data_IF_116533326537
#
_entry.id   IF_116533326537
#
_cell.length_a   1.000
_cell.length_b   1.000
_cell.length_c   1.000
_cell.angle_alpha   90.00
_cell.angle_beta   90.00
_cell.angle_gamma   90.00
#
_symmetry.space_group_name_H-M   'P 1'
#
loop_
_entity.id
_entity.type
_entity.pdbx_description
1 polymer ?
#
# COMPACT_ATOMS: atom_id res chain seq x y z
N UNK A 1 -26.42 60.17 -10.58
CA UNK A 1 -27.41 59.55 -10.33
C UNK A 1 -28.24 59.52 -11.89
N UNK A 2 -28.69 58.53 -11.92
CA UNK A 2 -29.51 57.91 -13.16
C UNK A 2 -28.79 57.90 -14.42
N UNK A 3 -29.17 57.13 -15.13
CA UNK A 3 -29.90 55.78 -15.43
C UNK A 3 -29.19 55.25 -16.53
N UNK A 4 -28.60 53.67 -16.87
CA UNK A 4 -30.41 52.99 -17.16
C UNK A 4 -30.04 51.97 -18.51
N UNK A 5 -29.88 50.78 -18.85
CA UNK A 5 -30.35 50.48 -20.25
C UNK A 5 -28.82 50.34 -21.24
N UNK A 6 -28.85 49.41 -22.04
CA UNK A 6 -29.37 48.06 -22.71
C UNK A 6 -28.23 47.59 -23.62
N UNK A 7 -28.19 46.40 -23.46
CA UNK A 7 -27.43 45.26 -24.86
C UNK A 7 -27.67 44.22 -24.64
N UNK A 8 -28.57 43.71 -25.37
CA UNK A 8 -28.69 41.86 -26.15
C UNK A 8 -28.24 41.71 -27.03
N UNK A 9 -27.98 40.50 -26.88
CA UNK A 9 -27.13 39.78 -27.89
C UNK A 9 -26.71 38.11 -27.76
N UNK A 10 -27.93 37.44 -28.18
CA UNK A 10 -27.85 36.19 -28.58
C UNK A 10 -26.50 36.18 -29.70
N UNK A 11 -25.87 35.10 -29.50
CA UNK A 11 -25.05 33.97 -30.21
C UNK A 11 -25.56 32.70 -29.93
N UNK A 12 -26.65 32.20 -30.24
CA UNK A 12 -26.87 30.83 -30.75
C UNK A 12 -25.66 30.54 -31.84
N UNK A 13 -24.85 29.30 -31.50
CA UNK A 13 -24.14 28.29 -32.37
C UNK A 13 -23.95 27.04 -31.93
N UNK A 14 -24.81 26.34 -32.69
CA UNK A 14 -24.65 25.03 -32.81
C UNK A 14 -23.20 24.68 -33.93
N UNK A 15 -22.69 23.66 -33.10
CA UNK A 15 -22.09 23.36 -34.11
C UNK A 15 -22.23 21.56 -33.93
N UNK A 16 -22.89 21.04 -34.67
CA UNK A 16 -22.92 19.35 -34.37
C UNK A 16 -21.67 18.61 -34.89
N UNK A 17 -21.60 17.40 -34.15
CA UNK A 17 -20.78 16.37 -34.47
C UNK A 17 -20.09 16.66 -35.64
N UNK A 18 -18.57 15.91 -34.74
CA UNK A 18 -17.73 15.26 -36.14
C UNK A 18 -17.22 13.81 -35.01
N UNK A 19 -18.02 13.36 -35.40
CA UNK A 19 -17.61 11.42 -35.22
C UNK A 19 -16.04 11.58 -36.32
N UNK A 20 -15.46 11.38 -34.89
CA UNK A 20 -13.91 10.50 -35.46
C UNK A 20 -13.85 9.22 -35.10
N UNK A 21 -14.32 8.50 -36.27
CA UNK A 21 -14.37 7.37 -36.83
C UNK A 21 -12.69 6.39 -36.80
N UNK A 22 -12.17 6.14 -35.47
CA UNK A 22 -10.88 5.69 -35.24
C UNK A 22 -10.32 4.20 -35.75
N UNK A 23 -10.63 4.29 -36.64
CA UNK A 23 -10.31 3.21 -37.75
C UNK A 23 -9.27 2.08 -36.99
N UNK A 24 -9.40 0.73 -36.42
CA UNK A 24 -9.10 -0.48 -35.84
C UNK A 24 -7.71 -0.63 -36.94
N UNK A 25 -6.56 -0.82 -36.04
CA UNK A 25 -5.21 -1.29 -36.65
C UNK A 25 -5.18 -2.49 -35.37
N UNK A 26 -5.86 -4.05 -36.30
CA UNK A 26 -5.45 -5.45 -35.51
C UNK A 26 -4.11 -5.30 -36.18
N UNK A 27 -2.95 -5.30 -35.24
CA UNK A 27 -1.58 -5.76 -34.77
C UNK A 27 -1.92 -6.78 -33.81
N UNK A 28 -2.13 -8.48 -34.17
CA UNK A 28 -1.83 -9.26 -33.71
C UNK A 28 -0.38 -9.63 -33.11
N UNK A 29 -0.31 -8.67 -31.44
CA UNK A 29 0.32 -10.13 -30.37
C UNK A 29 -0.38 -10.58 -29.21
N UNK A 30 -0.97 -11.36 -29.67
CA UNK A 30 -1.58 -12.03 -28.43
C UNK A 30 -0.30 -12.85 -27.51
N UNK A 31 0.41 -11.86 -26.86
CA UNK A 31 0.95 -12.09 -25.29
C UNK A 31 -0.39 -12.11 -24.25
N UNK A 32 -0.86 -13.19 -24.20
CA UNK A 32 -1.80 -13.06 -22.97
C UNK A 32 -1.04 -12.79 -21.56
N UNK A 33 -0.56 -11.20 -21.37
CA UNK A 33 -0.46 -11.13 -20.11
C UNK A 33 -1.72 -11.25 -19.05
N UNK A 34 -2.31 -12.12 -18.13
CA UNK A 34 -3.48 -12.24 -17.45
C UNK A 34 -2.89 -11.08 -16.63
N UNK A 35 -3.49 -10.17 -16.40
CA UNK A 35 -3.62 -9.05 -16.07
C UNK A 35 -3.89 -9.52 -14.64
N UNK A 36 -3.15 -9.80 -13.76
CA UNK A 36 -3.10 -10.80 -12.54
C UNK A 36 -3.38 -9.01 -11.88
N UNK A 37 -5.08 -9.00 -11.67
CA UNK A 37 -5.24 -7.89 -10.52
C UNK A 37 -4.83 -8.12 -9.31
N UNK A 38 -3.78 -7.24 -8.86
CA UNK A 38 -3.47 -7.46 -7.03
C UNK A 38 -4.99 -7.50 -6.52
N UNK A 39 -4.58 -8.52 -5.72
CA UNK A 39 -6.11 -8.59 -4.64
C UNK A 39 -6.37 -7.21 -4.07
N UNK A 40 -7.11 -6.94 -3.74
CA UNK A 40 -7.55 -5.95 -2.74
C UNK A 40 -7.71 -6.24 -1.62
N UNK A 41 -6.95 -5.22 -0.31
CA UNK A 41 -6.88 -5.54 0.43
C UNK A 41 -7.99 -5.68 1.78
N UNK A 42 -8.25 -6.95 2.08
CA UNK A 42 -10.03 -7.51 2.65
C UNK A 42 -10.17 -6.10 4.19
N UNK A 43 -11.35 -6.67 4.34
CA UNK A 43 -12.03 -5.75 5.67
C UNK A 43 -10.94 -6.34 7.09
N UNK A 44 -11.36 -7.80 7.13
CA UNK A 44 -10.49 -8.30 7.90
C UNK A 44 -9.32 -9.24 7.71
N UNK A 45 -8.29 -8.72 8.24
CA UNK A 45 -6.99 -9.34 7.61
C UNK A 45 -6.89 -10.47 8.18
N UNK A 46 -6.01 -11.61 7.85
CA UNK A 46 -5.89 -13.31 8.08
C UNK A 46 -4.66 -13.63 8.29
N UNK A 47 -3.70 -13.58 9.43
CA UNK A 47 -2.32 -13.81 9.40
C UNK A 47 -2.15 -14.97 8.65
N UNK A 48 -1.14 -15.07 7.55
CA UNK A 48 -1.03 -16.98 6.99
C UNK A 48 -0.14 -17.44 7.52
N UNK A 49 0.10 -18.53 7.23
CA UNK A 49 1.02 -19.59 8.00
C UNK A 49 2.57 -19.00 8.39
N UNK A 50 2.70 -18.67 9.71
CA UNK A 50 3.91 -17.69 10.42
C UNK A 50 5.40 -19.22 10.30
N UNK A 51 5.93 -18.79 10.22
CA UNK A 51 7.73 -19.13 10.44
C UNK A 51 7.50 -20.35 11.57
N UNK A 52 7.75 -21.56 11.80
CA UNK A 52 7.65 -22.70 12.78
C UNK A 52 8.49 -22.36 13.98
N UNK A 53 9.46 -21.16 13.53
CA UNK A 53 9.92 -20.77 15.06
C UNK A 53 8.63 -20.03 15.63
N UNK A 54 8.12 -18.86 15.04
CA UNK A 54 6.90 -18.03 15.44
C UNK A 54 5.81 -19.37 15.91
N UNK A 55 5.33 -19.96 15.42
CA UNK A 55 4.29 -20.84 15.51
C UNK A 55 4.62 -21.60 16.61
N UNK A 56 5.85 -22.45 17.09
CA UNK A 56 6.31 -22.94 18.64
C UNK A 56 5.86 -22.16 19.68
N UNK A 57 6.13 -20.41 19.81
CA UNK A 57 6.41 -19.72 20.92
C UNK A 57 4.58 -19.86 20.85
N UNK A 58 3.88 -19.60 19.76
CA UNK A 58 2.28 -19.22 20.70
C UNK A 58 2.04 -20.62 20.78
N UNK A 59 2.19 -21.71 20.18
CA UNK A 59 1.55 -22.91 20.68
C UNK A 59 1.71 -23.07 22.23
N UNK A 60 3.08 -22.49 22.62
CA UNK A 60 3.91 -23.11 24.06
C UNK A 60 3.02 -21.76 25.29
N UNK A 61 2.43 -21.01 24.36
CA UNK A 61 1.76 -20.09 25.10
C UNK A 61 2.97 -18.98 25.53
N UNK A 62 3.83 -18.61 25.17
CA UNK A 62 5.02 -18.03 25.39
C UNK A 62 5.14 -16.55 24.87
N UNK A 63 3.80 -16.06 25.12
CA UNK A 63 3.79 -14.37 24.46
C UNK A 63 5.05 -13.60 25.26
N UNK A 64 5.43 -13.38 26.20
CA UNK A 64 6.41 -12.49 26.64
C UNK A 64 7.19 -12.25 25.95
N UNK A 65 7.67 -13.76 24.54
CA UNK A 65 8.84 -13.51 23.85
C UNK A 65 8.53 -12.07 22.47
N UNK A 66 7.16 -11.85 22.73
CA UNK A 66 6.28 -10.74 21.50
C UNK A 66 6.17 -9.65 21.92
N UNK A 67 6.59 -9.18 23.25
CA UNK A 67 7.01 -7.90 23.85
C UNK A 67 8.49 -7.11 23.47
N UNK A 68 8.06 -5.41 23.58
CA UNK A 68 9.42 -5.18 23.22
C UNK A 68 9.70 -4.97 21.97
N UNK A 69 11.45 -5.12 21.90
CA UNK A 69 11.86 -5.07 21.02
C UNK A 69 12.83 -6.79 20.66
N UNK A 70 11.66 -7.77 20.95
CA UNK A 70 12.50 -8.94 21.13
C UNK A 70 12.82 -9.48 19.45
N UNK A 71 13.60 -10.24 19.27
CA UNK A 71 13.46 -10.84 18.07
C UNK A 71 12.70 -11.85 17.35
N UNK A 72 11.79 -12.21 18.17
CA UNK A 72 10.36 -13.24 17.82
C UNK A 72 9.26 -11.69 17.10
N UNK A 73 8.93 -10.98 17.90
CA UNK A 73 8.46 -9.79 17.74
C UNK A 73 9.10 -9.35 16.11
N UNK A 74 10.23 -8.90 15.99
CA UNK A 74 10.51 -8.65 14.96
C UNK A 74 10.54 -9.92 13.95
N UNK A 75 10.63 -11.05 13.85
CA UNK A 75 10.11 -12.09 13.27
C UNK A 75 8.81 -11.98 12.52
N UNK A 76 7.94 -11.78 13.75
CA UNK A 76 6.34 -11.86 13.29
C UNK A 76 6.32 -10.67 12.36
N UNK A 77 6.50 -9.42 12.60
CA UNK A 77 6.78 -7.76 12.09
C UNK A 77 7.08 -8.29 10.57
N UNK A 78 7.91 -8.80 10.18
CA UNK A 78 9.09 -9.31 9.21
C UNK A 78 7.88 -10.02 8.41
N UNK A 79 7.66 -11.18 9.18
CA UNK A 79 6.40 -12.00 8.45
C UNK A 79 5.19 -11.71 7.87
N UNK A 80 4.74 -10.34 8.56
CA UNK A 80 3.25 -9.82 8.26
C UNK A 80 3.82 -9.08 7.21
N UNK A 81 4.98 -8.05 7.18
CA UNK A 81 5.20 -7.61 6.37
C UNK A 81 5.57 -8.17 4.64
N UNK A 82 5.92 -8.94 4.75
CA UNK A 82 6.49 -9.71 3.56
C UNK A 82 5.05 -10.28 2.64
N UNK A 83 4.15 -10.86 3.89
CA UNK A 83 2.77 -10.85 3.27
C UNK A 83 1.48 -10.36 2.73
N UNK A 84 1.94 -9.26 3.06
CA UNK A 84 0.89 -7.73 2.98
C UNK A 84 1.34 -7.31 2.04
N UNK A 85 2.74 -7.10 1.80
CA UNK A 85 3.47 -6.73 0.29
C UNK A 85 3.34 -7.07 -0.83
N UNK A 86 3.30 -8.65 -0.64
CA UNK A 86 3.98 -9.79 -1.46
C UNK A 86 1.65 -9.98 -2.03
N UNK A 87 1.31 -10.74 -1.45
CA UNK A 87 -0.35 -10.73 -1.53
C UNK A 87 -1.06 -9.28 -1.84
N UNK A 88 -0.90 -8.10 -1.48
CA UNK A 88 -1.73 -6.94 -1.95
C UNK A 88 -0.83 -6.00 -2.57
N UNK A 89 0.35 -5.84 -2.68
CA UNK A 89 1.32 -4.67 -3.21
C UNK A 89 1.18 -3.64 -2.00
N UNK A 90 0.86 -3.71 -0.63
CA UNK A 90 0.40 -2.72 0.37
C UNK A 90 1.77 -2.21 0.72
N UNK A 91 2.28 -1.29 0.15
CA UNK A 91 3.55 -0.89 1.16
C UNK A 91 2.87 0.51 1.99
N UNK A 92 2.12 1.00 1.40
CA UNK A 92 1.49 2.31 2.29
C UNK A 92 0.07 2.20 3.17
N UNK A 93 0.18 1.00 3.75
CA UNK A 93 -1.13 1.09 4.64
C UNK A 93 -1.78 2.06 4.95
N UNK A 94 -3.23 2.50 5.36
CA UNK A 94 -3.69 3.23 5.79
C UNK A 94 -3.95 3.24 7.37
N UNK A 95 -5.04 4.00 8.19
CA UNK A 95 -4.88 3.42 9.34
C UNK A 95 -5.86 2.13 9.91
N UNK A 96 -6.98 2.07 8.86
CA UNK A 96 -8.00 0.85 8.93
C UNK A 96 -6.96 -0.34 8.66
N UNK A 97 -6.41 -0.56 7.52
CA UNK A 97 -5.10 -1.38 7.09
C UNK A 97 -4.42 -1.67 8.20
N UNK A 98 -3.91 -0.49 9.37
CA UNK A 98 -2.83 -1.06 10.45
C UNK A 98 -4.19 -1.92 11.38
N UNK A 99 -4.62 -1.34 11.48
CA UNK A 99 -5.75 -1.58 12.48
C UNK A 99 -6.35 -2.84 12.26
N UNK A 100 -6.29 -3.29 11.15
CA UNK A 100 -7.09 -4.79 10.79
C UNK A 100 -6.28 -5.55 10.51
N UNK A 101 -4.41 -5.62 10.67
CA UNK A 101 -3.67 -5.99 10.63
C UNK A 101 -3.21 -6.48 11.92
N UNK A 102 -3.28 -4.97 13.12
CA UNK A 102 -3.00 -4.74 14.39
C UNK A 102 -4.28 -6.28 15.03
N UNK A 103 -5.37 -6.46 14.85
CA UNK A 103 -5.88 -7.18 15.73
C UNK A 103 -6.10 -8.50 15.33
N UNK A 104 -5.62 -8.75 13.80
CA UNK A 104 -4.90 -9.91 13.24
C UNK A 104 -4.01 -10.75 14.21
N UNK A 105 -3.38 -10.01 14.30
CA UNK A 105 -1.88 -10.37 15.26
C UNK A 105 -2.10 -10.53 16.79
N UNK A 106 -3.35 -9.89 17.04
CA UNK A 106 -3.57 -10.18 18.83
C UNK A 106 -4.44 -11.24 18.91
N UNK A 107 -5.36 -11.80 17.68
CA UNK A 107 -6.13 -12.84 17.41
C UNK A 107 -4.98 -13.76 17.38
N UNK A 108 -3.97 -13.99 16.82
CA UNK A 108 -3.09 -15.08 16.27
C UNK A 108 -2.19 -15.45 17.46
N UNK A 109 -2.39 -14.41 18.19
CA UNK A 109 -1.51 -14.22 20.12
C UNK A 109 -2.43 -14.59 21.10
N UNK A 110 -3.53 -15.06 20.75
CA UNK A 110 -4.89 -15.23 21.80
C UNK A 110 -4.64 -14.04 23.16
N UNK A 111 -4.44 -12.77 22.79
CA UNK A 111 -4.62 -11.97 23.19
C UNK A 111 -6.17 -10.48 22.78
N UNK A 112 -6.71 -11.29 24.02
CA UNK A 112 -8.12 -10.51 23.77
C UNK A 112 -8.62 -9.46 24.12
N UNK A 113 -9.17 -8.37 23.88
CA UNK A 113 -9.60 -7.29 24.53
C UNK A 113 -8.31 -5.85 24.79
N UNK A 114 -7.27 -5.88 24.53
CA UNK A 114 -6.28 -5.25 24.79
C UNK A 114 -6.19 -4.22 23.96
N UNK A 115 -6.25 -3.35 24.36
CA UNK A 115 -6.31 -1.52 23.18
C UNK A 115 -4.87 -1.44 23.26
N UNK A 116 -4.42 -0.86 24.72
CA UNK A 116 -3.06 -0.95 24.30
C UNK A 116 -2.10 -1.72 24.10
N UNK A 117 -2.02 -3.09 23.97
CA UNK A 117 -1.51 -3.85 22.93
C UNK A 117 -1.50 -3.67 21.68
N UNK A 118 -2.64 -3.48 21.81
CA UNK A 118 -3.19 -2.99 20.04
C UNK A 118 -2.49 -2.03 18.98
N UNK A 119 -2.89 -0.66 20.25
CA UNK A 119 -2.00 0.34 19.77
C UNK A 119 -0.66 0.37 19.52
N UNK A 120 0.44 -0.73 20.52
CA UNK A 120 1.83 -0.72 20.44
C UNK A 120 2.30 -1.64 19.50
N UNK A 121 1.05 -2.60 18.85
CA UNK A 121 1.60 -3.41 17.62
C UNK A 121 1.28 -1.94 15.96
N UNK A 122 0.27 -1.23 16.47
CA UNK A 122 0.21 -0.44 15.31
C UNK A 122 1.45 0.37 15.29
N UNK A 123 2.11 0.77 16.27
CA UNK A 123 3.19 1.63 15.89
C UNK A 123 4.29 1.05 15.21
N UNK A 124 4.45 -0.51 16.12
CA UNK A 124 5.47 -1.14 15.12
C UNK A 124 5.53 -1.51 13.96
N UNK A 125 4.21 -1.89 13.62
CA UNK A 125 3.92 -2.15 11.86
C UNK A 125 4.21 -0.63 11.24
N UNK A 126 3.94 0.48 11.59
CA UNK A 126 4.42 1.47 11.24
C UNK A 126 5.72 2.04 11.27
N UNK A 127 6.48 1.45 12.33
CA UNK A 127 7.96 1.93 12.29
C UNK A 127 8.11 0.74 11.41
N UNK A 128 7.90 -0.65 11.11
CA UNK A 128 8.27 -1.95 10.57
C UNK A 128 8.40 -1.11 8.78
N UNK A 129 7.02 -0.99 8.60
CA UNK A 129 7.21 -0.30 7.03
C UNK A 129 7.98 1.11 6.77
N UNK A 130 7.72 1.89 7.49
CA UNK A 130 8.71 3.20 7.66
C UNK A 130 9.98 2.62 7.18
N UNK A 131 10.52 1.74 7.95
CA UNK A 131 11.90 1.19 7.74
C UNK A 131 12.37 0.66 6.76
N UNK A 132 11.39 -0.11 6.30
CA UNK A 132 11.72 -1.17 5.11
C UNK A 132 11.71 0.19 3.34
N UNK A 133 10.45 1.35 4.20
CA UNK A 133 10.38 2.22 2.38
C UNK A 133 11.67 3.04 2.44
N UNK A 134 12.25 3.20 3.48
CA UNK A 134 13.63 4.47 3.87
C UNK A 134 14.79 3.73 2.14
N UNK A 135 14.89 2.64 2.38
CA UNK A 135 15.76 2.47 0.91
C UNK A 135 15.61 3.07 -0.40
N UNK A 136 14.20 2.92 -0.59
CA UNK A 136 13.37 2.99 -1.66
C UNK A 136 13.87 4.53 -1.93
N UNK A 137 13.27 4.86 -0.96
CA UNK A 137 13.24 6.75 -0.86
C UNK A 137 14.61 7.09 -1.66
N UNK A 138 15.86 6.36 -0.97
CA UNK A 138 17.32 6.98 -0.71
C UNK A 138 17.63 6.97 -2.19
N UNK A 139 17.67 5.52 -2.76
CA UNK A 139 17.57 4.94 -4.37
C UNK A 139 17.32 6.62 -5.02
N UNK A 140 16.53 7.60 -4.91
CA UNK A 140 16.33 8.18 -5.68
C UNK A 140 17.45 9.59 -6.08
N UNK A 141 17.67 9.80 -5.02
CA UNK A 141 19.28 11.16 -4.78
C UNK A 141 20.12 10.37 -5.17
N UNK A 142 20.89 9.27 -4.91
CA UNK A 142 22.15 8.62 -5.57
C UNK A 142 21.77 8.21 -6.52
N UNK A 143 20.73 7.93 -7.22
CA UNK A 143 20.77 7.47 -8.90
C UNK A 143 20.43 8.77 -9.54
N UNK A 144 19.97 9.91 -8.82
CA UNK A 144 20.10 11.19 -9.22
C UNK A 144 21.17 12.00 -9.14
N UNK A 145 21.91 11.85 -8.67
CA UNK A 145 23.28 12.18 -8.06
C UNK A 145 24.42 11.50 -9.28
N UNK A 146 23.80 9.98 -9.51
CA UNK A 146 24.95 9.50 -10.69
C UNK A 146 24.50 9.78 -12.05
N UNK A 147 23.00 10.17 -12.25
CA UNK A 147 22.49 10.61 -13.26
C UNK A 147 22.83 12.54 -14.10
N UNK A 148 23.14 13.10 -12.73
CA UNK A 148 23.56 14.48 -12.94
C UNK A 148 25.48 14.08 -13.20
N UNK A 149 26.07 13.17 -12.65
CA UNK A 149 27.20 12.82 -12.77
C UNK A 149 27.66 12.30 -14.08
N UNK A 150 26.64 11.47 -14.63
CA UNK A 150 27.46 10.49 -15.66
C UNK A 150 26.17 10.87 -17.29
N UNK A 151 25.48 11.76 -16.88
CA UNK A 151 24.06 12.07 -17.40
C UNK A 151 24.46 13.12 -18.76
N UNK A 152 25.33 13.73 -18.53
CA UNK A 152 25.95 14.70 -19.61
C UNK A 152 26.95 14.24 -20.45
N UNK A 153 26.67 13.17 -21.20
CA UNK A 153 27.75 12.45 -22.19
C UNK A 153 26.90 12.18 -23.13
N UNK A 154 26.17 12.97 -24.30
CA UNK A 154 26.11 13.30 -25.64
C UNK A 154 25.87 14.21 -26.12
#
# INVERSE_FOLDING_TARGET
SNNGSVFDSSTDSDVMNEETTISSNEDDENGNKENQEQPRFPDKYIISDLPPKIQQFIDKGEINHFRGHSNVRRLLLDSVFTDVTTKYSLLYPGTHEYRSIGIAILEKLNINNDIEALNDWIESLKGKFKRERRPLQQTSDEVLKMKLKFGNST
#
